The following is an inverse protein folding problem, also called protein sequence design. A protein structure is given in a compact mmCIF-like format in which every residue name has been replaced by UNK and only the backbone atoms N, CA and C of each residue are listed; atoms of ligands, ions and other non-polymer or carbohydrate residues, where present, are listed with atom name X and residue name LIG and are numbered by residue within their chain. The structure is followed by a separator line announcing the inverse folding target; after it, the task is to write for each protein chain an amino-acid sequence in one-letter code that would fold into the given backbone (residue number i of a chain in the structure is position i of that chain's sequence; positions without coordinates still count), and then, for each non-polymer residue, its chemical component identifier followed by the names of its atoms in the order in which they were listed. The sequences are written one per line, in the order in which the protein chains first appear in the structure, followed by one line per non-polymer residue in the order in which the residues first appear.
data_IF_275769430959
#
_entry.id   IF_275769430959
#
_cell.length_a   1.000
_cell.length_b   1.000
_cell.length_c   1.000
_cell.angle_alpha   90.00
_cell.angle_beta   90.00
_cell.angle_gamma   90.00
#
_symmetry.space_group_name_H-M   'P 1'
#
loop_
_entity.id
_entity.type
_entity.pdbx_description
1 polymer ?
#
# COMPACT_ATOMS: atom_id res chain seq x y z
N UNK A 1 -33.55 -7.84 66.09
CA UNK A 1 -34.46 -7.38 65.91
C UNK A 1 -34.44 -7.55 64.15
N UNK A 2 -35.71 -8.03 63.75
CA UNK A 2 -36.52 -7.76 63.50
C UNK A 2 -36.41 -6.56 62.13
N UNK A 3 -36.63 -6.73 60.78
CA UNK A 3 -37.54 -6.92 60.16
C UNK A 3 -37.95 -5.00 59.71
N UNK A 4 -38.24 -4.86 58.14
CA UNK A 4 -39.01 -4.85 57.22
C UNK A 4 -38.10 -4.86 55.71
N UNK A 5 -39.05 -5.53 54.73
CA UNK A 5 -39.31 -5.09 53.39
C UNK A 5 -40.39 -4.51 53.11
N UNK A 6 -39.71 -3.09 52.48
CA UNK A 6 -40.95 -3.04 51.40
C UNK A 6 -40.62 -2.78 49.93
N UNK A 7 -41.36 -3.71 49.42
CA UNK A 7 -41.78 -3.95 48.04
C UNK A 7 -42.42 -2.71 47.39
N UNK A 8 -42.48 -1.55 46.75
CA UNK A 8 -43.46 -0.81 45.78
C UNK A 8 -42.82 -0.44 44.27
N UNK A 9 -44.23 -1.11 44.08
CA UNK A 9 -44.06 -1.34 42.63
C UNK A 9 -44.48 -0.04 41.98
N UNK A 10 -43.82 0.46 40.62
CA UNK A 10 -44.65 1.59 39.94
C UNK A 10 -44.11 1.36 38.69
N UNK A 11 -44.74 0.50 38.10
CA UNK A 11 -45.12 0.21 36.58
C UNK A 11 -45.36 1.72 36.15
N UNK A 12 -44.55 2.62 35.12
CA UNK A 12 -44.71 3.38 33.53
C UNK A 12 -44.01 3.52 33.23
N UNK A 13 -44.24 3.32 32.10
CA UNK A 13 -44.06 4.01 30.70
C UNK A 13 -42.35 4.28 30.65
N UNK A 14 -42.42 3.21 29.15
CA UNK A 14 -41.31 3.48 28.18
C UNK A 14 -41.03 4.79 27.43
N UNK A 15 -39.23 4.34 28.66
CA UNK A 15 -38.28 5.23 27.30
C UNK A 15 -37.38 3.90 26.80
N UNK A 16 -37.39 3.47 25.76
CA UNK A 16 -36.34 2.17 25.13
C UNK A 16 -35.65 3.69 24.50
N UNK A 17 -34.22 3.66 25.52
CA UNK A 17 -32.87 3.77 25.51
C UNK A 17 -32.28 2.29 25.07
N UNK A 18 -32.24 2.61 24.01
CA UNK A 18 -31.45 0.96 23.43
C UNK A 18 -30.21 1.96 23.93
N UNK A 19 -30.19 1.79 24.78
CA UNK A 19 -28.69 1.96 24.86
C UNK A 19 -27.44 -0.11 24.55
N UNK A 20 -27.89 0.39 23.44
CA UNK A 20 -26.81 -0.52 22.38
C UNK A 20 -25.65 -0.10 22.98
N UNK A 21 -25.22 -1.25 24.05
CA UNK A 21 -24.09 -1.98 24.66
C UNK A 21 -23.37 -2.56 23.64
N UNK A 22 -22.89 -2.16 22.65
CA UNK A 22 -21.79 -2.21 21.62
C UNK A 22 -20.75 -2.35 22.44
N UNK A 23 -20.33 -3.64 22.93
CA UNK A 23 -18.72 -4.47 23.37
C UNK A 23 -18.37 -4.22 22.22
N UNK A 24 -17.78 -3.10 22.15
CA UNK A 24 -16.54 -3.22 21.26
C UNK A 24 -15.34 -4.14 22.08
N UNK A 25 -14.75 -5.30 21.08
CA UNK A 25 -14.30 -6.31 21.74
C UNK A 25 -12.79 -5.55 21.32
N UNK A 26 -12.18 -5.67 22.25
CA UNK A 26 -10.70 -4.38 22.52
C UNK A 26 -9.99 -4.81 21.34
N UNK A 27 -9.97 -4.12 20.03
CA UNK A 27 -9.42 -4.38 18.94
C UNK A 27 -7.82 -4.53 19.47
N UNK A 28 -7.75 -6.15 19.53
CA UNK A 28 -6.52 -6.89 19.83
C UNK A 28 -5.15 -5.97 19.18
N UNK A 29 -4.66 -5.06 19.39
CA UNK A 29 -3.70 -4.56 18.71
C UNK A 29 -2.57 -5.07 18.67
N UNK A 30 -2.23 -5.34 17.32
CA UNK A 30 -1.52 -6.13 16.18
C UNK A 30 -0.02 -5.12 16.70
N UNK A 31 0.98 -5.30 17.48
CA UNK A 31 1.84 -5.03 17.48
C UNK A 31 3.17 -5.25 16.31
N UNK A 32 3.01 -4.88 15.03
CA UNK A 32 3.81 -5.34 13.68
C UNK A 32 5.60 -5.06 14.24
N UNK A 33 6.16 -5.53 14.41
CA UNK A 33 7.69 -5.63 14.41
C UNK A 33 8.16 -4.87 12.87
N UNK A 34 9.04 -3.74 13.45
CA UNK A 34 9.46 -3.24 11.60
C UNK A 34 10.20 -4.15 11.05
N UNK A 35 10.90 -5.15 11.13
CA UNK A 35 11.70 -6.07 10.50
C UNK A 35 10.22 -6.94 9.75
N UNK A 36 8.94 -6.87 10.38
CA UNK A 36 7.54 -7.45 10.14
C UNK A 36 7.42 -7.49 9.34
N UNK A 37 7.19 -4.97 9.58
CA UNK A 37 6.73 -4.30 8.56
C UNK A 37 7.48 -4.62 6.65
N UNK A 38 8.89 -4.65 7.20
CA UNK A 38 9.91 -4.69 5.57
C UNK A 38 9.71 -5.47 5.06
N UNK A 39 9.20 -7.13 5.54
CA UNK A 39 8.98 -8.22 5.18
C UNK A 39 7.64 -8.17 4.24
N UNK A 40 6.98 -7.52 4.80
CA UNK A 40 5.65 -7.21 3.95
C UNK A 40 5.37 -6.61 2.98
N UNK A 41 5.76 -5.01 3.05
CA UNK A 41 5.72 -4.47 1.88
C UNK A 41 6.69 -4.52 0.84
N UNK A 42 8.11 -5.69 0.99
CA UNK A 42 8.94 -6.10 0.03
C UNK A 42 8.28 -6.92 -0.78
N UNK A 43 6.88 -8.02 -0.15
CA UNK A 43 6.53 -8.99 -0.20
C UNK A 43 5.95 -9.08 -1.74
N UNK A 44 5.42 -7.79 -2.46
CA UNK A 44 5.07 -7.33 -4.33
C UNK A 44 6.62 -7.95 -5.14
N UNK A 45 7.73 -7.01 -4.67
CA UNK A 45 8.89 -7.29 -5.23
C UNK A 45 9.66 -8.42 -5.25
N UNK A 46 9.31 -9.64 -4.12
CA UNK A 46 9.59 -10.53 -4.02
C UNK A 46 9.27 -11.41 -5.03
N UNK A 47 7.79 -11.16 -4.85
CA UNK A 47 6.88 -12.17 -5.97
C UNK A 47 7.27 -11.58 -7.35
N UNK A 48 7.02 -10.68 -7.72
CA UNK A 48 7.43 -10.16 -9.38
C UNK A 48 8.53 -10.90 -9.78
N UNK A 49 9.66 -10.42 -8.87
CA UNK A 49 10.53 -11.30 -9.60
C UNK A 49 10.82 -12.71 -9.68
N UNK A 50 9.85 -13.49 -8.62
CA UNK A 50 10.19 -14.92 -9.38
C UNK A 50 9.08 -15.31 -9.89
N UNK A 51 8.04 -14.45 -10.31
CA UNK A 51 6.93 -14.42 -11.74
C UNK A 51 7.98 -14.50 -13.05
N UNK A 52 8.82 -13.71 -12.84
CA UNK A 52 9.42 -12.96 -14.13
C UNK A 52 10.20 -14.39 -14.43
N UNK A 53 11.17 -14.73 -13.41
CA UNK A 53 12.23 -16.01 -13.71
C UNK A 53 11.61 -17.23 -14.16
N UNK A 54 10.06 -17.33 -13.54
CA UNK A 54 8.88 -18.79 -13.62
C UNK A 54 8.33 -18.58 -15.07
N UNK A 55 8.20 -17.08 -15.12
CA UNK A 55 8.05 -17.22 -17.13
C UNK A 55 8.81 -17.45 -17.88
N UNK A 56 10.39 -16.74 -17.58
CA UNK A 56 11.81 -17.24 -18.65
C UNK A 56 12.01 -18.47 -18.59
N UNK A 57 11.62 -19.42 -17.41
CA UNK A 57 11.99 -21.11 -17.32
C UNK A 57 11.25 -21.76 -17.63
N UNK A 58 9.85 -20.95 -18.38
CA UNK A 58 8.71 -21.61 -18.35
C UNK A 58 8.08 -22.76 -17.27
N UNK A 59 8.52 -22.32 -16.07
CA UNK A 59 7.66 -23.43 -15.39
C UNK A 59 5.93 -22.19 -14.89
N UNK A 60 5.56 -22.64 -15.12
CA UNK A 60 3.81 -22.40 -15.63
C UNK A 60 3.30 -22.39 -14.19
N UNK A 61 3.82 -23.60 -13.27
CA UNK A 61 2.83 -23.36 -12.05
C UNK A 61 3.41 -22.84 -10.98
N UNK A 62 4.64 -22.75 -10.91
CA UNK A 62 5.07 -21.43 -10.15
C UNK A 62 4.96 -20.23 -10.29
N UNK A 63 4.52 -19.66 -11.93
CA UNK A 63 4.15 -18.24 -12.34
C UNK A 63 3.50 -18.08 -11.81
N UNK A 64 2.06 -19.19 -11.92
CA UNK A 64 0.15 -19.17 -11.81
C UNK A 64 0.34 -19.21 -10.13
N UNK A 65 1.36 -19.91 -9.00
CA UNK A 65 1.32 -19.92 -7.92
C UNK A 65 1.56 -18.02 -7.09
N UNK A 66 3.00 -17.76 -7.71
CA UNK A 66 3.21 -16.76 -7.42
C UNK A 66 2.60 -15.57 -8.07
N UNK A 67 1.95 -15.42 -9.00
CA UNK A 67 0.40 -14.34 -9.44
C UNK A 67 -0.50 -14.45 -8.36
N UNK A 68 -1.18 -15.78 -8.15
CA UNK A 68 -2.38 -15.86 -6.96
C UNK A 68 -2.11 -15.14 -5.75
N UNK A 69 -0.62 -15.30 -5.56
CA UNK A 69 -0.01 -14.51 -4.19
C UNK A 69 0.02 -13.05 -4.10
N UNK A 70 0.82 -12.42 -5.07
CA UNK A 70 0.87 -11.41 -5.29
C UNK A 70 -0.97 -10.43 -5.29
N UNK A 71 -1.52 -11.36 -5.93
CA UNK A 71 -2.94 -11.06 -6.17
C UNK A 71 -3.56 -11.07 -4.98
N UNK A 72 -3.71 -11.94 -3.83
CA UNK A 72 -4.16 -11.54 -2.91
C UNK A 72 -3.33 -10.71 -1.89
N UNK A 73 -2.26 -10.51 -1.84
CA UNK A 73 -1.55 -9.45 -1.36
C UNK A 73 -2.28 -8.05 -1.60
N UNK A 74 -2.51 -7.87 -3.05
CA UNK A 74 -3.01 -6.44 -3.85
C UNK A 74 -4.80 -6.55 -2.88
N UNK A 75 -5.14 -7.55 -2.86
CA UNK A 75 -6.41 -7.52 -2.36
C UNK A 75 -6.46 -6.95 -0.97
N UNK A 76 -5.86 -7.79 0.06
CA UNK A 76 -5.85 -7.34 1.19
C UNK A 76 -5.37 -6.35 1.33
N UNK A 77 -4.49 -5.22 0.35
CA UNK A 77 -3.95 -3.97 0.31
C UNK A 77 -5.32 -2.87 -0.03
N UNK A 78 -6.10 -3.62 -0.96
CA UNK A 78 -7.57 -2.23 -1.51
C UNK A 78 -8.36 -2.45 -0.24
N UNK A 79 -8.79 -3.85 0.73
CA UNK A 79 -9.22 -3.63 1.47
C UNK A 79 -9.19 -2.78 2.72
N UNK A 80 -7.94 -2.28 2.70
CA UNK A 80 -7.28 -1.49 3.45
C UNK A 80 -6.96 -0.01 3.31
N UNK A 81 -7.14 0.15 1.49
CA UNK A 81 -7.28 1.45 1.04
C UNK A 81 -8.14 2.30 1.57
N UNK A 82 -8.33 3.78 1.26
CA UNK A 82 -9.25 4.93 0.47
C UNK A 82 -9.68 4.30 -0.84
N UNK A 83 -10.45 4.71 -0.50
CA UNK A 83 -12.22 4.95 -1.71
C UNK A 83 -10.96 4.96 -3.17
N UNK A 84 -9.91 5.88 -3.17
CA UNK A 84 -9.43 6.47 -4.30
C UNK A 84 -8.48 5.22 -4.61
N UNK A 85 -7.89 4.26 -3.79
CA UNK A 85 -7.28 3.66 -4.23
C UNK A 85 -7.63 1.76 -4.42
N UNK A 86 -8.86 1.38 -3.19
CA UNK A 86 -9.46 0.21 -2.99
C UNK A 86 -9.64 -0.01 -4.35
N UNK A 87 -10.58 0.55 -5.46
CA UNK A 87 -10.78 -0.03 -6.82
C UNK A 87 -9.81 -0.30 -7.92
N UNK A 88 -8.89 0.80 -8.08
CA UNK A 88 -7.80 0.50 -8.72
C UNK A 88 -6.81 -0.77 -8.20
N UNK A 89 -6.09 -0.53 -6.84
CA UNK A 89 -6.19 -1.56 -6.31
C UNK A 89 -6.29 -3.50 -6.95
N UNK A 90 -7.92 -3.29 -6.62
CA UNK A 90 -8.80 -4.45 -6.74
C UNK A 90 -8.49 -5.20 -8.36
N UNK A 91 -8.86 -4.08 -8.96
CA UNK A 91 -8.54 -4.23 -10.81
C UNK A 91 -7.66 -4.96 -10.61
N UNK A 92 -6.24 -4.05 -10.21
CA UNK A 92 -4.62 -5.31 -10.73
C UNK A 92 -4.58 -6.17 -10.22
N UNK A 93 -5.36 -6.96 -8.71
CA UNK A 93 -5.71 -8.08 -8.80
C UNK A 93 -6.34 -9.00 -9.01
N UNK A 94 -7.26 -8.74 -9.71
CA UNK A 94 -7.85 -9.56 -10.53
C UNK A 94 -7.37 -9.58 -11.98
N UNK A 95 -6.52 -8.43 -12.83
CA UNK A 95 -5.72 -9.04 -13.77
C UNK A 95 -4.42 -9.98 -13.41
N UNK A 96 -4.19 -9.85 -12.48
CA UNK A 96 -2.96 -10.80 -11.21
C UNK A 96 -3.34 -12.16 -11.89
N UNK A 97 -4.68 -12.03 -11.25
CA UNK A 97 -5.34 -13.72 -11.22
C UNK A 97 -5.28 -14.52 -12.57
N UNK A 98 -6.25 -13.05 -13.52
CA UNK A 98 -6.44 -13.62 -14.54
C UNK A 98 -5.52 -14.32 -15.73
N UNK A 99 -3.91 -13.19 -15.41
CA UNK A 99 -2.64 -13.92 -15.75
C UNK A 99 -2.48 -14.92 -15.79
N UNK A 100 -2.67 -15.24 -14.07
CA UNK A 100 -1.89 -16.48 -13.54
C UNK A 100 -3.06 -17.54 -14.18
N UNK A 101 -4.68 -17.28 -14.56
CA UNK A 101 -5.48 -18.47 -15.25
C UNK A 101 -4.85 -18.84 -16.91
N UNK A 102 -4.22 -18.09 -17.04
CA UNK A 102 -3.74 -18.39 -18.68
C UNK A 102 -2.36 -17.60 -18.83
N UNK A 103 -0.98 -18.14 -18.08
CA UNK A 103 -0.15 -17.93 -17.83
C UNK A 103 0.67 -18.14 -18.99
N UNK A 104 0.33 -19.15 -19.68
CA UNK A 104 0.52 -19.47 -21.35
C UNK A 104 1.01 -18.24 -22.21
N UNK A 105 -0.01 -17.50 -21.94
CA UNK A 105 -0.01 -16.09 -22.86
C UNK A 105 0.57 -14.79 -22.53
N UNK A 106 1.00 -15.33 -21.03
CA UNK A 106 1.35 -14.04 -20.64
C UNK A 106 2.93 -13.88 -21.19
N UNK A 107 3.09 -12.67 -21.40
CA UNK A 107 4.60 -11.70 -22.12
C UNK A 107 5.29 -11.04 -21.58
N UNK A 108 6.83 -10.97 -20.69
CA UNK A 108 7.31 -10.37 -19.69
C UNK A 108 7.11 -8.80 -20.02
N UNK A 109 6.53 -8.44 -21.11
CA UNK A 109 6.60 -6.75 -21.57
C UNK A 109 5.17 -6.92 -20.58
N UNK A 110 4.10 -7.90 -21.01
CA UNK A 110 2.58 -7.53 -19.68
C UNK A 110 2.96 -7.50 -18.72
N UNK A 111 4.04 -8.39 -17.61
CA UNK A 111 4.36 -8.52 -16.47
C UNK A 111 5.32 -7.06 -15.93
N UNK A 112 5.90 -6.80 -16.71
CA UNK A 112 6.72 -5.60 -16.42
C UNK A 112 5.88 -4.47 -16.57
N UNK A 113 4.86 -4.25 -17.07
CA UNK A 113 4.17 -3.07 -17.32
C UNK A 113 3.42 -3.38 -16.36
N UNK A 114 2.52 -4.55 -16.06
CA UNK A 114 1.46 -4.55 -14.48
C UNK A 114 2.33 -4.45 -13.42
N UNK A 115 3.78 -5.05 -13.18
CA UNK A 115 4.56 -4.76 -12.25
C UNK A 115 4.80 -2.94 -11.80
N UNK A 116 5.11 -2.50 -12.95
CA UNK A 116 5.29 -1.00 -12.72
C UNK A 116 3.71 -0.23 -12.18
N UNK A 117 2.71 -0.46 -12.67
CA UNK A 117 1.74 -0.22 -12.27
C UNK A 117 1.51 -0.26 -11.03
N UNK A 118 1.55 -1.44 -10.32
CA UNK A 118 1.43 -2.08 -9.40
C UNK A 118 1.95 -1.23 -8.27
N UNK A 119 3.38 -1.37 -8.20
CA UNK A 119 4.15 -0.45 -7.83
C UNK A 119 4.01 1.48 -7.05
N UNK A 120 3.51 1.82 -8.34
CA UNK A 120 3.09 3.08 -8.02
C UNK A 120 2.15 3.11 -7.72
N UNK A 121 0.44 2.05 -7.77
CA UNK A 121 -0.69 2.09 -6.90
C UNK A 121 0.05 2.26 -5.48
N UNK A 122 0.52 1.26 -5.21
CA UNK A 122 1.28 0.78 -4.05
C UNK A 122 1.62 2.15 -3.13
N UNK A 123 2.62 2.54 -3.78
CA UNK A 123 3.39 4.18 -3.41
C UNK A 123 3.10 5.12 -3.09
N UNK A 124 1.69 5.47 -3.78
CA UNK A 124 0.39 6.26 -3.33
C UNK A 124 -0.25 6.17 -2.29
N UNK A 125 -0.91 4.67 -2.34
CA UNK A 125 -1.21 4.42 -1.43
C UNK A 125 -0.43 4.45 -0.01
N UNK A 126 0.81 3.87 0.53
CA UNK A 126 1.41 4.37 1.11
C UNK A 126 1.76 5.92 1.85
N UNK A 127 1.91 6.55 0.60
CA UNK A 127 1.61 8.25 1.28
C UNK A 127 0.80 8.51 1.04
N UNK A 128 -0.25 8.32 0.79
CA UNK A 128 -1.47 8.47 1.72
C UNK A 128 -1.76 8.31 3.24
N UNK A 129 -1.06 7.09 3.49
CA UNK A 129 -1.20 6.49 4.76
C UNK A 129 0.25 7.45 5.52
N UNK A 130 0.69 7.96 5.20
CA UNK A 130 1.73 8.43 6.16
C UNK A 130 1.53 9.77 5.86
N UNK A 131 0.45 10.38 5.57
CA UNK A 131 -0.38 11.98 5.25
C UNK A 131 -1.29 11.98 6.54
N UNK A 132 -1.94 10.48 6.42
CA UNK A 132 -2.90 10.70 7.57
C UNK A 132 -2.20 9.87 9.04
N UNK A 133 -1.31 9.32 9.23
CA UNK A 133 -0.57 8.89 10.16
C UNK A 133 0.08 10.54 10.86
N UNK A 134 0.57 11.66 9.67
CA UNK A 134 1.29 13.10 10.10
C UNK A 134 -0.01 13.77 10.62
N UNK A 135 -0.88 13.54 10.01
CA UNK A 135 -2.21 14.55 10.36
C UNK A 135 -2.47 14.01 12.03
N UNK A 136 -2.44 13.07 12.27
CA UNK A 136 -2.32 12.57 13.76
C UNK A 136 -1.20 12.18 14.62
N UNK A 137 -0.09 13.25 14.13
CA UNK A 137 1.42 13.11 14.92
C UNK A 137 1.86 11.78 15.24
N UNK A 138 1.60 10.74 14.41
CA UNK A 138 2.22 9.58 14.39
C UNK A 138 3.70 9.23 14.00
N UNK A 139 4.01 9.57 14.41
CA UNK A 139 5.85 10.30 13.42
C UNK A 139 6.08 8.81 13.46
N UNK A 140 6.48 7.22 13.90
CA UNK A 140 7.07 6.28 14.10
C UNK A 140 6.10 5.86 12.52
N UNK A 141 4.84 5.83 12.40
CA UNK A 141 4.05 4.98 11.14
C UNK A 141 3.92 6.18 10.20
N UNK A 142 4.06 7.48 10.23
CA UNK A 142 4.29 8.39 9.18
C UNK A 142 5.75 7.71 8.72
N UNK A 143 7.01 7.85 9.00
CA UNK A 143 8.08 6.91 8.71
C UNK A 143 8.27 6.03 8.35
N UNK A 144 7.60 4.81 8.43
CA UNK A 144 7.59 3.51 8.26
C UNK A 144 6.35 3.41 7.02
N UNK A 145 5.37 4.40 6.67
CA UNK A 145 4.72 4.24 5.38
C UNK A 145 5.82 5.31 4.64
N UNK A 146 6.29 6.47 4.50
CA UNK A 146 7.17 6.94 3.45
C UNK A 146 8.19 6.26 3.27
N UNK A 147 9.02 5.17 4.26
CA UNK A 147 9.83 3.82 3.82
C UNK A 147 9.15 2.97 2.61
N UNK A 148 8.04 3.01 2.74
CA UNK A 148 7.08 1.58 1.89
C UNK A 148 6.97 2.40 0.67
N UNK A 149 6.87 4.01 0.72
CA UNK A 149 6.76 4.79 -0.75
C UNK A 149 7.85 4.91 -1.20
N UNK A 150 8.70 5.13 -0.36
CA UNK A 150 10.01 5.46 -1.50
C UNK A 150 10.54 3.81 -1.93
N UNK A 151 10.17 3.24 -1.24
CA UNK A 151 10.80 1.21 -2.10
C UNK A 151 9.92 1.08 -3.20
N UNK A 152 8.62 1.34 -3.10
CA UNK A 152 7.49 1.10 -3.94
C UNK A 152 8.04 1.95 -5.60
N UNK A 153 8.49 3.50 -5.01
CA UNK A 153 8.92 4.24 -6.04
C UNK A 153 9.85 3.66 -7.01
N UNK A 154 10.57 3.27 -6.37
CA UNK A 154 12.17 2.90 -7.12
C UNK A 154 11.69 1.67 -8.02
N UNK A 155 10.66 0.58 -7.38
CA UNK A 155 10.64 -0.28 -8.16
C UNK A 155 9.23 -0.15 -9.19
N UNK A 156 8.30 0.62 -9.23
CA UNK A 156 7.73 1.13 -10.11
C UNK A 156 8.83 1.65 -11.47
N UNK A 157 9.95 2.36 -11.40
CA UNK A 157 10.55 3.15 -12.17
C UNK A 157 11.55 1.98 -12.65
N UNK A 158 11.63 1.45 -12.41
CA UNK A 158 12.58 0.26 -12.81
C UNK A 158 11.69 -0.72 -13.07
N UNK A 159 10.53 -1.01 -13.36
CA UNK A 159 9.70 -2.26 -13.67
C UNK A 159 9.25 -1.38 -14.97
N UNK A 160 8.84 -0.37 -15.51
CA UNK A 160 8.13 0.79 -16.11
C UNK A 160 9.17 1.08 -17.11
N UNK A 161 10.93 0.64 -16.85
CA UNK A 161 11.94 0.99 -17.39
C UNK A 161 11.92 2.66 -18.13
N UNK A 162 11.59 3.48 -16.61
CA UNK A 162 11.67 4.99 -16.57
C UNK A 162 12.58 5.08 -15.61
N UNK A 163 13.91 6.16 -16.51
CA UNK A 163 14.78 6.44 -16.09
C UNK A 163 14.88 7.40 -14.57
N UNK A 164 16.07 7.03 -14.00
CA UNK A 164 16.25 8.02 -12.84
C UNK A 164 17.10 8.76 -12.93
N UNK A 165 16.15 9.98 -13.17
CA UNK A 165 16.76 11.15 -13.65
C UNK A 165 17.34 11.95 -11.94
N UNK A 166 18.53 13.23 -11.88
CA UNK A 166 18.98 13.51 -10.60
C UNK A 166 17.94 13.98 -9.52
N UNK A 167 16.89 14.87 -10.41
CA UNK A 167 15.71 15.42 -10.09
C UNK A 167 15.07 14.24 -8.87
N UNK A 168 14.96 12.93 -9.50
CA UNK A 168 13.98 11.94 -8.80
C UNK A 168 15.07 11.49 -7.71
N UNK A 169 15.98 11.00 -7.99
CA UNK A 169 17.05 10.84 -7.05
C UNK A 169 17.01 11.96 -5.62
N UNK A 170 17.49 13.34 -5.81
CA UNK A 170 17.65 13.76 -4.88
C UNK A 170 15.89 13.88 -3.59
N UNK A 171 14.94 13.81 -4.90
CA UNK A 171 13.82 13.39 -4.03
C UNK A 171 13.78 12.16 -3.29
N UNK A 172 14.36 10.91 -3.83
CA UNK A 172 14.10 10.38 -2.92
C UNK A 172 15.49 10.27 -1.48
N UNK A 173 16.61 11.00 -1.90
CA UNK A 173 17.21 11.66 -0.77
C UNK A 173 16.63 12.26 0.30
N UNK A 174 15.74 13.42 -0.22
CA UNK A 174 15.15 14.41 0.97
C UNK A 174 13.83 13.21 1.12
N UNK A 175 13.48 12.38 0.95
CA UNK A 175 12.03 11.38 1.61
C UNK A 175 13.54 10.47 2.65
N UNK A 176 14.45 9.75 1.83
CA UNK A 176 15.01 8.87 3.84
C UNK A 176 15.01 10.08 4.61
N UNK A 177 15.87 11.35 4.55
CA UNK A 177 16.08 12.29 5.38
C UNK A 177 14.89 12.04 6.32
N UNK A 178 13.72 12.67 5.96
CA UNK A 178 12.80 12.65 7.03
C UNK A 178 12.51 11.32 7.01
N UNK A 179 12.24 10.34 6.46
CA UNK A 179 11.81 9.09 6.79
C UNK A 179 12.42 9.07 8.57
N UNK A 180 13.95 8.91 8.00
CA UNK A 180 14.99 8.92 9.59
C UNK A 180 14.76 9.93 10.68
N UNK A 181 14.42 11.39 10.72
CA UNK A 181 14.43 12.03 11.40
C UNK A 181 12.77 11.89 11.93
N UNK A 182 11.85 11.16 11.43
CA UNK A 182 11.01 11.41 11.94
C UNK A 182 10.82 9.88 13.10
N UNK A 183 11.79 8.97 13.12
CA UNK A 183 12.11 8.31 13.83
C UNK A 183 12.98 8.60 15.60
N UNK A 184 13.70 9.44 15.16
CA UNK A 184 14.52 10.70 16.28
C UNK A 184 13.08 10.97 16.90
N UNK A 185 12.78 11.12 18.50
CA UNK A 185 11.83 11.93 18.72
C UNK A 185 12.31 13.48 18.87
N UNK A 186 13.73 13.96 19.19
CA UNK A 186 14.23 14.80 18.87
C UNK A 186 14.61 15.67 17.70
N UNK A 187 14.36 15.14 16.36
CA UNK A 187 14.55 15.28 15.43
C UNK A 187 13.15 15.93 14.44
N UNK A 188 12.07 14.98 14.95
CA UNK A 188 10.56 14.86 14.50
C UNK A 188 9.99 16.22 14.26
N UNK A 189 9.74 17.02 15.30
CA UNK A 189 9.15 18.54 15.15
C UNK A 189 9.67 19.31 13.97
N UNK A 190 10.77 19.02 13.86
CA UNK A 190 11.75 19.98 13.03
C UNK A 190 11.42 19.47 11.38
N UNK A 191 11.33 17.94 11.66
CA UNK A 191 10.82 17.23 10.16
C UNK A 191 9.47 17.83 9.73
N UNK A 192 8.63 18.05 10.45
CA UNK A 192 7.19 18.19 9.94
C UNK A 192 7.53 19.29 9.11
N UNK A 193 8.39 19.97 8.50
CA UNK A 193 8.40 20.95 7.43
C UNK A 193 7.35 20.61 6.03
N UNK A 194 6.68 21.13 5.85
CA UNK A 194 5.68 20.82 4.43
C UNK A 194 6.64 20.05 3.37
N UNK A 195 7.43 21.13 2.92
CA UNK A 195 8.16 20.95 1.41
C UNK A 195 8.19 19.70 1.06
N UNK A 196 8.59 18.72 1.37
CA UNK A 196 9.51 17.55 0.84
C UNK A 196 8.13 16.93 0.54
N UNK A 197 7.36 16.36 1.31
CA UNK A 197 5.50 15.51 1.19
C UNK A 197 5.34 16.14 -0.06
N UNK A 198 5.20 17.34 -0.64
CA UNK A 198 4.41 18.11 -1.50
C UNK A 198 5.02 17.84 -2.71
N UNK A 199 6.82 17.70 -2.72
CA UNK A 199 7.56 17.05 -3.87
C UNK A 199 7.18 15.90 -4.09
N UNK A 200 7.11 14.61 -3.33
CA UNK A 200 7.18 13.43 -3.76
C UNK A 200 5.38 13.39 -4.18
N UNK A 201 4.63 13.94 -3.66
CA UNK A 201 3.23 13.83 -4.53
C UNK A 201 3.47 14.37 -6.14
N UNK A 202 4.10 15.84 -6.07
CA UNK A 202 4.22 16.17 -7.49
C UNK A 202 5.05 15.03 -8.08
N UNK A 203 5.84 14.30 -7.65
CA UNK A 203 6.52 13.87 -8.75
C UNK A 203 5.92 11.86 -8.60
N UNK A 204 5.45 11.61 -7.57
CA UNK A 204 4.76 10.55 -8.20
C UNK A 204 3.40 10.80 -8.84
N UNK A 205 3.05 12.07 -9.15
CA UNK A 205 1.83 12.13 -10.27
C UNK A 205 2.73 11.93 -11.69
N UNK A 206 3.81 12.45 -12.00
CA UNK A 206 4.45 12.79 -12.94
C UNK A 206 5.06 11.51 -13.23
N UNK A 207 5.69 10.53 -12.42
CA UNK A 207 6.04 9.22 -12.49
C UNK A 207 4.70 8.20 -13.00
N UNK A 208 3.69 8.68 -12.33
CA UNK A 208 2.04 8.05 -12.79
C UNK A 208 1.99 8.09 -14.18
N UNK A 209 1.72 9.78 -14.64
CA UNK A 209 1.58 10.12 -16.27
C UNK A 209 2.40 9.31 -17.03
N UNK A 210 4.25 9.28 -16.99
CA UNK A 210 4.67 8.76 -17.28
C UNK A 210 4.48 7.19 -17.86
N UNK A 211 4.36 6.00 -16.60
CA UNK A 211 3.79 5.34 -16.52
C UNK A 211 2.55 4.60 -17.16
N UNK A 212 1.53 5.60 -17.19
CA UNK A 212 0.33 5.18 -17.56
C UNK A 212 0.35 5.74 -19.29
N UNK A 213 0.92 6.47 -19.81
CA UNK A 213 1.51 6.60 -21.33
C UNK A 213 2.36 5.91 -21.84
N UNK A 214 2.66 4.99 -21.41
CA UNK A 214 3.93 3.67 -21.89
C UNK A 214 2.82 2.51 -21.27
N UNK A 215 1.40 2.19 -20.58
CA UNK A 215 0.80 1.17 -20.71
C UNK A 215 -0.23 1.68 -22.39
N UNK A 216 -0.51 2.84 -22.53
CA UNK A 216 -1.66 3.06 -23.57
C UNK A 216 -1.35 3.61 -24.36
N UNK A 217 -0.05 3.44 -24.84
CA UNK A 217 1.01 3.00 -25.90
C UNK A 217 1.19 1.75 -26.42
N UNK A 218 0.50 1.04 -27.22
CA UNK A 218 1.25 -0.71 -27.62
C UNK A 218 2.65 0.00 -27.90
N UNK A 219 3.38 -0.61 -27.60
CA UNK A 219 4.85 -0.59 -28.63
C UNK A 219 4.80 -0.44 -29.65
N UNK A 220 4.47 0.55 -30.63
CA UNK A 220 4.28 0.95 -31.68
C UNK A 220 5.57 0.10 -32.47
N UNK A 221 5.41 -0.81 -33.20
CA UNK A 221 6.46 -2.14 -33.59
C UNK A 221 7.62 -1.13 -34.34
N UNK A 222 8.47 -1.24 -33.43
CA UNK A 222 9.69 -1.02 -34.00
C UNK A 222 10.51 -2.37 -34.31
N UNK A 223 9.64 -2.25 -35.63
CA UNK A 223 10.12 -3.10 -36.74
C UNK A 223 11.14 -2.87 -37.26
N UNK A 224 12.70 -2.27 -36.85
CA UNK A 224 13.81 -3.10 -37.04
C UNK A 224 14.24 -4.64 -37.65
#
# INVERSE_FOLDING_TARGET
MRFELIIGCCLALFSINAIADSHERPQQAVVLDENLWVTFYDLPSRRFRAIRTAVLTRDKAAASADLAVAANYLSVEAERASDNFQGPLQQIADQLRAMGASVDDVTLQQLDVIFGRTHWLLAQHYLEFARRARDVRQNRNTSLYLWATIHHMERALLWSNVPVTRRVQNTFEDLREIATDLRDPQTAESAYKEKPVIRAETLLRQIGDQIDRRVLLPAAASSE
#
